data_IF_655211593935
#
_entry.id   IF_655211593935
#
_cell.length_a   1.000
_cell.length_b   1.000
_cell.length_c   1.000
_cell.angle_alpha   90.00
_cell.angle_beta   90.00
_cell.angle_gamma   90.00
#
_symmetry.space_group_name_H-M   'P 1'
#
loop_
_entity.id
_entity.type
_entity.pdbx_description
1 polymer ?
#
# COMPACT_ATOMS: atom_id res chain seq x y z
N UNK A 1 -49.84 15.50 -26.76
CA UNK A 1 -48.39 15.16 -27.51
C UNK A 1 -47.44 14.88 -26.13
N UNK A 2 -46.73 13.94 -26.58
CA UNK A 2 -45.78 12.90 -25.69
C UNK A 2 -46.64 12.47 -24.18
N UNK A 3 -46.63 11.70 -24.71
CA UNK A 3 -46.63 10.41 -23.74
C UNK A 3 -45.51 10.08 -23.61
N UNK A 4 -44.63 9.67 -22.37
CA UNK A 4 -43.77 8.62 -22.17
C UNK A 4 -44.04 7.63 -20.77
N UNK A 5 -44.13 6.50 -21.50
CA UNK A 5 -44.07 5.36 -20.33
C UNK A 5 -42.71 5.40 -19.83
N UNK A 6 -42.86 4.55 -18.33
CA UNK A 6 -41.59 3.42 -18.32
C UNK A 6 -42.28 2.88 -16.82
N UNK A 7 -43.03 2.11 -17.15
CA UNK A 7 -42.68 0.32 -17.06
C UNK A 7 -42.72 -0.45 -16.17
N UNK A 8 -43.36 -0.96 -15.17
CA UNK A 8 -43.68 -2.12 -14.06
C UNK A 8 -42.31 -2.73 -14.21
N UNK A 9 -41.69 -2.90 -13.04
CA UNK A 9 -41.47 -4.56 -12.49
C UNK A 9 -41.98 -4.61 -11.63
N UNK A 10 -42.50 -6.19 -11.06
CA UNK A 10 -43.24 -7.08 -10.39
C UNK A 10 -42.28 -8.03 -10.19
N UNK A 11 -42.60 -7.77 -8.77
CA UNK A 11 -41.89 -9.74 -8.08
C UNK A 11 -40.95 -10.48 -8.38
N UNK A 12 -40.51 -10.77 -7.07
CA UNK A 12 -40.91 -12.47 -6.78
C UNK A 12 -40.75 -12.63 -5.17
N UNK A 13 -42.02 -12.71 -4.20
CA UNK A 13 -41.25 -13.35 -2.99
C UNK A 13 -41.11 -15.49 -3.43
N UNK A 14 -39.81 -15.44 -2.82
CA UNK A 14 -40.17 -16.90 -2.84
C UNK A 14 -39.22 -17.55 -1.19
N UNK A 15 -40.49 -18.16 -0.48
CA UNK A 15 -40.23 -18.79 1.07
C UNK A 15 -39.35 -20.25 0.37
N UNK A 16 -38.43 -20.16 1.30
CA UNK A 16 -37.98 -21.39 1.45
C UNK A 16 -36.97 -21.62 3.07
N UNK A 17 -37.56 -22.91 3.57
CA UNK A 17 -37.45 -23.36 4.97
C UNK A 17 -36.78 -23.80 4.84
N UNK A 18 -35.96 -24.00 5.98
CA UNK A 18 -35.16 -25.02 6.90
C UNK A 18 -33.60 -25.51 6.53
N UNK A 19 -32.72 -25.56 7.04
CA UNK A 19 -31.54 -25.95 7.53
C UNK A 19 -29.84 -24.58 8.07
N UNK A 20 -30.30 -25.18 9.11
CA UNK A 20 -28.55 -24.60 9.96
C UNK A 20 -28.10 -23.14 9.35
N UNK A 21 -28.30 -22.57 10.85
CA UNK A 21 -27.69 -21.51 11.44
C UNK A 21 -26.42 -20.52 10.50
N UNK A 22 -26.65 -19.54 9.82
CA UNK A 22 -25.57 -18.22 10.59
C UNK A 22 -26.95 -17.37 10.06
N UNK A 23 -27.17 -16.13 10.66
CA UNK A 23 -27.77 -15.13 10.08
C UNK A 23 -26.79 -14.12 9.98
N UNK A 24 -26.56 -13.77 9.09
CA UNK A 24 -25.89 -12.76 8.15
C UNK A 24 -26.41 -11.30 8.02
N UNK A 25 -26.27 -10.37 8.52
CA UNK A 25 -26.55 -9.06 9.04
C UNK A 25 -25.86 -8.35 7.83
N UNK A 26 -25.07 -8.63 7.17
CA UNK A 26 -24.70 -7.49 6.59
C UNK A 26 -25.25 -6.46 5.80
N UNK A 27 -24.19 -5.58 6.62
CA UNK A 27 -25.72 -3.87 6.18
C UNK A 27 -24.32 -3.00 5.00
N UNK A 28 -24.41 -3.00 3.69
CA UNK A 28 -23.01 -2.65 3.16
C UNK A 28 -22.91 -3.01 1.45
N UNK A 29 -22.68 -2.56 0.77
CA UNK A 29 -22.50 -2.83 -0.86
C UNK A 29 -21.13 -2.89 -1.61
N UNK A 30 -19.97 -3.36 -0.21
CA UNK A 30 -18.62 -3.84 -0.42
C UNK A 30 -18.12 -5.15 -0.32
N UNK A 31 -18.55 -6.19 -0.06
CA UNK A 31 -18.22 -7.46 0.73
C UNK A 31 -19.22 -8.74 0.14
N UNK A 32 -18.92 -9.75 0.28
CA UNK A 32 -19.60 -11.19 -0.12
C UNK A 32 -18.33 -12.27 0.95
N UNK A 33 -19.51 -12.81 1.31
CA UNK A 33 -19.61 -14.25 1.78
C UNK A 33 -19.76 -15.25 1.73
N UNK A 34 -18.99 -16.37 1.17
CA UNK A 34 -19.62 -17.72 0.75
C UNK A 34 -18.66 -18.66 1.54
N UNK A 35 -19.10 -19.31 2.65
CA UNK A 35 -18.86 -20.35 3.93
C UNK A 35 -17.66 -20.55 4.32
N UNK A 36 -16.64 -19.62 3.49
CA UNK A 36 -14.95 -19.38 4.32
C UNK A 36 -14.08 -18.60 3.45
N UNK A 37 -14.70 -17.78 2.48
CA UNK A 37 -14.04 -16.83 1.70
C UNK A 37 -14.69 -15.23 1.90
N UNK A 38 -13.67 -14.90 2.53
CA UNK A 38 -14.46 -12.98 2.68
C UNK A 38 -13.91 -12.07 1.22
N UNK A 39 -14.25 -11.78 0.69
CA UNK A 39 -14.30 -10.87 -0.51
C UNK A 39 -14.16 -9.18 -0.01
N UNK A 40 -12.96 -8.52 -0.19
CA UNK A 40 -12.83 -6.84 0.35
C UNK A 40 -12.68 -6.00 -1.15
N UNK A 41 -13.67 -5.48 -1.25
CA UNK A 41 -13.60 -4.98 -2.57
C UNK A 41 -12.71 -3.53 -2.09
N UNK A 42 -11.61 -3.70 -3.00
CA UNK A 42 -10.86 -2.18 -2.05
C UNK A 42 -11.00 -0.87 -3.68
N UNK A 43 -11.90 -1.33 -4.69
CA UNK A 43 -11.69 -0.50 -5.65
C UNK A 43 -13.67 0.37 -5.89
N UNK A 44 -14.40 0.33 -4.81
CA UNK A 44 -15.41 -0.22 -4.86
C UNK A 44 -16.24 1.85 -4.22
N UNK A 45 -17.01 2.34 -4.70
CA UNK A 45 -17.44 3.72 -4.49
C UNK A 45 -17.22 3.85 -2.80
N UNK A 46 -17.87 2.63 -2.53
CA UNK A 46 -18.22 2.97 -1.10
C UNK A 46 -17.50 2.36 0.39
N UNK A 47 -17.64 2.52 1.19
CA UNK A 47 -16.83 2.37 2.33
C UNK A 47 -16.77 0.20 2.21
N UNK A 48 -15.49 0.02 3.35
CA UNK A 48 -15.96 -1.25 3.67
C UNK A 48 -16.21 -1.58 5.29
N UNK A 49 -17.61 -1.57 4.97
CA UNK A 49 -18.48 -2.11 6.44
C UNK A 49 -18.22 -3.21 6.81
N UNK A 50 -17.13 -3.64 7.78
CA UNK A 50 -17.52 -4.88 8.54
C UNK A 50 -18.60 -4.61 9.34
N UNK A 51 -19.92 -4.81 9.55
CA UNK A 51 -20.41 -4.88 10.40
C UNK A 51 -20.61 -5.71 11.54
N UNK A 52 -20.30 -5.56 12.83
CA UNK A 52 -20.55 -6.44 13.69
C UNK A 52 -21.00 -7.76 13.55
N UNK A 53 -20.25 -9.15 13.74
CA UNK A 53 -21.24 -10.29 13.46
C UNK A 53 -19.79 -11.37 13.86
N UNK A 54 -19.96 -12.31 14.31
CA UNK A 54 -19.11 -13.81 14.42
C UNK A 54 -18.44 -13.83 13.04
N UNK A 55 -17.21 -13.06 12.67
CA UNK A 55 -16.74 -14.04 11.54
C UNK A 55 -15.91 -15.33 11.26
N UNK A 56 -16.84 -16.25 11.78
CA UNK A 56 -16.28 -17.68 11.91
C UNK A 56 -15.82 -18.55 10.85
N UNK A 57 -15.39 -19.43 10.29
CA UNK A 57 -14.95 -20.09 9.22
C UNK A 57 -14.02 -19.68 8.08
N UNK A 58 -13.80 -18.25 8.20
CA UNK A 58 -13.05 -17.54 6.56
C UNK A 58 -11.47 -18.51 7.27
N UNK A 59 -11.22 -18.87 6.22
CA UNK A 59 -9.80 -19.02 5.85
C UNK A 59 -9.41 -18.58 4.15
N UNK A 60 -9.72 -17.81 3.55
CA UNK A 60 -9.43 -16.83 2.60
C UNK A 60 -9.87 -15.66 2.28
N UNK A 61 -9.00 -14.88 2.31
CA UNK A 61 -9.19 -13.25 2.21
C UNK A 61 -8.49 -13.05 0.93
N UNK A 62 -9.68 -12.45 0.00
CA UNK A 62 -9.55 -11.75 -1.27
C UNK A 62 -9.91 -10.28 -1.51
N UNK A 63 -8.89 -9.47 -1.22
CA UNK A 63 -8.71 -8.35 -1.81
C UNK A 63 -8.66 -7.64 -3.18
N UNK A 64 -9.78 -7.24 -4.04
CA UNK A 64 -10.19 -6.90 -4.70
C UNK A 64 -9.41 -5.40 -5.05
N UNK A 65 -8.53 -5.00 -5.90
CA UNK A 65 -7.81 -3.88 -6.21
C UNK A 65 -8.42 -3.30 -7.51
N UNK A 66 -8.98 -4.10 -8.34
CA UNK A 66 -9.40 -3.14 -9.77
C UNK A 66 -8.28 -3.59 -10.87
N UNK A 67 -7.77 -2.44 -11.81
CA UNK A 67 -6.49 -2.69 -12.10
C UNK A 67 -5.49 -3.06 -11.29
N UNK A 68 -4.68 -3.86 -12.29
CA UNK A 68 -3.31 -4.25 -12.17
C UNK A 68 -2.58 -2.47 -12.02
N UNK A 69 -1.48 -2.73 -10.84
CA UNK A 69 -0.87 -1.13 -10.25
C UNK A 69 0.83 -1.93 -9.82
N UNK A 70 1.42 -0.81 -9.61
CA UNK A 70 2.54 -1.10 -9.39
C UNK A 70 2.99 -1.93 -8.09
N UNK A 71 4.07 -2.36 -8.65
CA UNK A 71 5.42 -2.93 -8.20
C UNK A 71 5.05 -2.62 -6.49
N UNK A 72 4.59 -1.23 -5.97
CA UNK A 72 4.30 -1.31 -4.37
C UNK A 72 3.05 -0.59 -4.52
N UNK A 73 2.51 -0.66 -3.01
CA UNK A 73 0.76 -0.48 -2.64
C UNK A 73 0.95 -0.36 -1.60
N UNK A 74 -0.40 0.77 -0.54
CA UNK A 74 -0.64 1.02 0.60
C UNK A 74 -1.89 -0.49 0.62
N UNK A 75 -1.53 -0.66 1.78
CA UNK A 75 -2.68 -1.87 2.15
C UNK A 75 -3.10 -1.63 3.56
N UNK A 76 -4.29 -2.11 3.96
CA UNK A 76 -4.69 -1.97 5.34
C UNK A 76 -6.22 -3.22 5.45
N UNK A 77 -5.99 -4.04 6.82
CA UNK A 77 -6.87 -5.32 6.17
C UNK A 77 -7.50 -5.63 7.91
N UNK A 78 -8.33 -5.90 7.90
CA UNK A 78 -9.87 -5.78 8.98
C UNK A 78 -9.03 -7.09 9.83
N UNK A 79 -8.23 -7.91 9.30
CA UNK A 79 -7.49 -9.49 9.67
C UNK A 79 -6.49 -9.24 9.75
N UNK A 80 -5.16 -10.00 10.68
CA UNK A 80 -3.73 -10.53 10.78
C UNK A 80 -3.64 -11.37 10.09
N UNK A 81 -2.85 -11.77 8.73
CA UNK A 81 -2.17 -12.45 7.92
C UNK A 81 -1.12 -12.34 7.55
N UNK A 82 -0.25 -13.37 7.02
CA UNK A 82 0.79 -13.74 6.87
C UNK A 82 1.34 -13.32 5.24
N UNK A 83 2.11 -12.69 4.90
CA UNK A 83 2.70 -12.41 3.63
C UNK A 83 2.94 -14.02 2.50
N UNK A 84 3.63 -15.23 3.61
CA UNK A 84 3.95 -16.30 3.13
C UNK A 84 2.44 -17.22 2.02
N UNK A 85 1.22 -16.37 2.78
CA UNK A 85 -0.20 -17.34 2.46
C UNK A 85 -0.38 -16.11 1.33
N UNK A 86 -0.09 -15.62 0.83
CA UNK A 86 -0.42 -14.66 -0.80
C UNK A 86 1.00 -15.28 -1.50
N UNK A 87 0.70 -15.31 -2.89
CA UNK A 87 1.51 -15.24 -4.07
C UNK A 87 2.19 -13.92 -4.52
N UNK A 88 1.29 -12.83 -4.29
CA UNK A 88 0.95 -11.61 -4.97
C UNK A 88 2.44 -10.47 -4.05
N UNK A 89 2.48 -10.87 -3.00
CA UNK A 89 3.25 -10.00 -1.57
C UNK A 89 4.17 -10.44 -1.00
N UNK A 90 5.43 -10.05 -1.50
CA UNK A 90 6.52 -10.61 -1.29
C UNK A 90 7.33 -9.47 -0.03
N UNK A 91 7.31 -8.71 0.14
CA UNK A 91 7.38 -8.03 1.45
C UNK A 91 6.70 -6.52 1.85
N UNK A 92 6.72 -6.56 3.11
CA UNK A 92 5.48 -5.43 3.89
C UNK A 92 6.61 -4.63 4.80
N UNK A 93 6.23 -3.44 4.80
CA UNK A 93 7.16 -2.10 5.66
C UNK A 93 5.66 -1.54 6.03
N UNK A 94 6.43 -0.84 7.24
CA UNK A 94 5.92 0.16 8.46
C UNK A 94 6.56 1.31 8.19
N UNK A 95 6.22 2.18 8.57
CA UNK A 95 6.88 3.56 8.43
C UNK A 95 7.52 3.78 9.85
N UNK A 96 9.10 4.11 9.84
CA UNK A 96 9.43 4.18 11.33
C UNK A 96 10.89 5.55 11.54
N UNK A 97 10.38 6.63 10.60
CA UNK A 97 11.24 7.94 10.41
C UNK A 97 10.88 8.68 9.71
N UNK A 98 10.84 9.73 9.42
CA UNK A 98 11.13 11.23 8.84
C UNK A 98 12.34 12.08 8.87
N UNK A 99 13.13 11.92 7.68
CA UNK A 99 14.42 12.88 7.50
C UNK A 99 13.81 14.03 6.91
N UNK A 100 13.67 15.61 7.58
CA UNK A 100 13.28 16.79 7.27
C UNK A 100 14.21 17.21 6.14
N UNK A 101 15.61 17.36 5.84
CA UNK A 101 16.71 17.86 4.69
C UNK A 101 16.36 17.30 3.57
N UNK A 102 15.91 15.50 3.69
CA UNK A 102 15.92 14.89 1.94
C UNK A 102 14.63 14.97 1.94
N UNK A 103 13.90 15.12 2.98
CA UNK A 103 12.01 15.22 2.58
C UNK A 103 12.14 13.75 2.49
N UNK A 104 12.32 12.26 3.35
CA UNK A 104 12.32 10.85 3.08
C UNK A 104 11.81 10.52 4.03
N UNK A 105 10.86 10.08 3.67
CA UNK A 105 9.79 9.03 4.46
C UNK A 105 10.73 7.35 4.55
N UNK A 106 11.14 6.97 5.97
CA UNK A 106 11.73 5.72 6.05
C UNK A 106 10.65 4.48 6.18
N UNK A 107 10.57 3.59 5.88
CA UNK A 107 9.96 2.29 5.92
C UNK A 107 10.55 1.05 6.25
N UNK A 108 10.48 0.64 6.97
CA UNK A 108 11.19 -0.65 7.60
C UNK A 108 10.67 -1.92 7.29
N UNK A 109 11.35 -2.91 6.61
CA UNK A 109 10.67 -4.53 6.57
C UNK A 109 10.25 -5.19 7.73
N UNK A 110 9.29 -5.60 8.21
CA UNK A 110 8.33 -6.32 8.71
C UNK A 110 9.21 -7.65 8.67
N UNK A 111 9.78 -7.96 9.78
CA UNK A 111 10.97 -9.07 9.64
C UNK A 111 9.33 -10.60 9.69
N UNK A 112 8.53 -10.36 10.64
CA UNK A 112 7.32 -11.49 10.74
C UNK A 112 6.82 -11.74 9.03
N UNK A 113 6.51 -10.80 8.49
CA UNK A 113 6.38 -10.51 7.52
C UNK A 113 4.64 -11.16 7.69
N UNK A 114 4.18 -10.50 8.90
CA UNK A 114 2.52 -10.57 9.41
C UNK A 114 1.74 -8.96 9.08
N UNK A 115 0.92 -9.13 8.41
CA UNK A 115 0.21 -7.74 8.83
C UNK A 115 -0.86 -7.72 9.78
N UNK A 116 -0.51 -6.84 10.72
CA UNK A 116 -1.59 -7.10 11.78
C UNK A 116 -2.87 -6.09 11.64
N UNK A 117 -4.43 -6.64 12.41
CA UNK A 117 -5.31 -6.14 11.83
C UNK A 117 -5.50 -4.70 11.84
N UNK A 118 -6.11 -3.72 11.29
CA UNK A 118 -5.63 -2.81 11.56
C UNK A 118 -5.12 -1.64 11.56
N UNK A 119 -4.28 -2.32 10.62
CA UNK A 119 -2.62 -1.36 10.55
C UNK A 119 -2.37 -1.22 9.25
N UNK A 120 -2.39 0.07 8.71
CA UNK A 120 -1.64 0.51 7.75
C UNK A 120 -0.53 0.25 6.84
N UNK A 121 -0.08 -0.54 5.99
CA UNK A 121 1.01 -1.14 5.41
C UNK A 121 1.23 -0.73 3.78
N UNK A 122 3.11 -0.47 3.37
CA UNK A 122 3.54 -0.48 2.13
C UNK A 122 3.97 -1.64 2.05
N UNK A 123 3.13 -2.01 1.05
CA UNK A 123 3.61 -3.60 0.30
C UNK A 123 4.00 -3.71 -0.93
N UNK A 124 5.34 -4.71 -1.37
CA UNK A 124 5.66 -5.27 -2.36
C UNK A 124 5.07 -5.75 -3.16
N UNK A 125 5.08 -5.95 -4.40
CA UNK A 125 3.62 -6.59 -5.09
C UNK A 125 4.10 -7.56 -6.33
N UNK A 126 4.35 -8.66 -6.57
CA UNK A 126 4.65 -8.98 -8.11
C UNK A 126 3.79 -9.10 -8.64
N UNK A 127 4.06 -8.63 -10.23
CA UNK A 127 3.21 -8.72 -11.25
C UNK A 127 2.55 -8.32 -11.63
N UNK A 128 2.23 -7.57 -11.02
CA UNK A 128 0.66 -6.09 -10.61
C UNK A 128 -0.56 -6.89 -10.86
N UNK A 129 -0.78 -8.00 -9.74
CA UNK A 129 -2.22 -8.64 -9.87
C UNK A 129 -3.40 -7.36 -9.58
N UNK A 130 -4.29 -7.53 -10.10
CA UNK A 130 -5.69 -7.04 -9.94
C UNK A 130 -6.31 -7.61 -8.63
N UNK A 131 -6.02 -8.57 -8.04
CA UNK A 131 -6.12 -8.84 -6.75
C UNK A 131 -5.15 -9.62 -5.85
N UNK A 132 -5.55 -9.64 -4.30
CA UNK A 132 -4.65 -10.03 -3.27
C UNK A 132 -5.33 -11.06 -3.12
N UNK A 133 -4.26 -12.37 -2.82
CA UNK A 133 -4.89 -13.42 -2.12
C UNK A 133 -4.26 -13.85 -1.13
N UNK A 134 -4.86 -14.56 0.00
CA UNK A 134 -4.42 -14.99 1.28
C UNK A 134 -5.26 -16.20 1.98
N UNK A 135 -4.87 -17.05 1.67
CA UNK A 135 -5.15 -18.20 1.76
C UNK A 135 -4.93 -19.32 3.05
N UNK A 136 -5.37 -19.63 4.26
CA UNK A 136 -4.77 -20.48 5.04
C UNK A 136 -4.70 -21.72 4.72
N UNK A 137 -3.30 -22.24 4.96
CA UNK A 137 -3.31 -23.84 5.11
C UNK A 137 -4.16 -24.74 6.31
N UNK A 138 -4.38 -24.03 7.16
CA UNK A 138 -5.04 -24.80 7.98
C UNK A 138 -5.48 -23.43 9.49
N UNK A 139 -7.24 -23.66 10.14
CA UNK A 139 -7.46 -22.63 10.84
C UNK A 139 -8.26 -21.32 10.41
N UNK A 140 -8.73 -21.11 10.35
CA UNK A 140 -9.31 -19.78 10.47
C UNK A 140 -8.69 -18.29 10.19
N UNK A 141 -9.12 -17.37 9.77
CA UNK A 141 -8.70 -16.27 10.12
C UNK A 141 -9.53 -15.62 11.28
N UNK A 142 -8.95 -14.83 12.05
CA UNK A 142 -9.80 -13.75 12.94
C UNK A 142 -9.94 -12.63 12.48
N UNK A 143 -11.54 -12.11 12.27
CA UNK A 143 -11.94 -10.85 11.44
C UNK A 143 -11.94 -9.39 12.65
N UNK A 144 -10.54 -8.17 12.75
CA UNK A 144 -11.08 -7.72 14.03
C UNK A 144 -11.82 -6.69 13.67
N UNK A 145 -13.27 -6.54 13.69
CA UNK A 145 -13.71 -5.53 13.25
C UNK A 145 -13.49 -3.83 13.80
N UNK A 146 -13.54 -3.04 13.20
CA UNK A 146 -13.07 -1.83 12.88
C UNK A 146 -13.98 -0.86 13.81
N UNK A 147 -13.63 -0.37 14.52
CA UNK A 147 -13.47 0.69 15.77
C UNK A 147 -14.48 2.04 14.70
N UNK A 148 -13.77 2.22 14.35
CA UNK A 148 -13.75 3.54 13.18
C UNK A 148 -12.96 3.16 11.82
N UNK A 149 -13.40 3.86 10.66
CA UNK A 149 -12.89 3.73 9.72
C UNK A 149 -11.35 4.54 9.47
N UNK A 150 -10.69 4.73 9.96
CA UNK A 150 -9.70 5.36 9.91
C UNK A 150 -8.04 4.62 11.15
N UNK A 151 -7.21 4.18 10.35
CA UNK A 151 -6.23 3.95 11.79
C UNK A 151 -5.06 4.55 11.21
N UNK A 152 -3.92 5.10 12.15
CA UNK A 152 -3.09 5.74 11.70
C UNK A 152 -1.97 4.92 12.80
N UNK A 153 -0.22 5.01 12.19
CA UNK A 153 0.96 4.68 12.46
C UNK A 153 1.51 6.03 12.70
N UNK A 154 1.57 6.33 13.54
CA UNK A 154 2.22 8.04 14.24
C UNK A 154 3.76 8.08 14.09
N UNK A 155 4.25 9.02 13.17
CA UNK A 155 6.21 8.48 13.34
C UNK A 155 6.31 9.18 14.56
N UNK A 156 7.20 8.82 15.10
CA UNK A 156 8.11 9.09 16.39
C UNK A 156 8.61 10.72 15.76
N UNK A 157 8.67 11.66 16.51
CA UNK A 157 9.51 13.35 16.23
C UNK A 157 9.16 13.91 14.94
N UNK A 158 7.90 13.36 14.58
CA UNK A 158 7.53 14.19 13.34
C UNK A 158 5.82 14.45 13.31
N UNK A 159 5.70 15.28 12.36
CA UNK A 159 3.78 15.86 12.26
C UNK A 159 3.67 14.65 11.68
N UNK A 160 4.18 13.47 10.74
CA UNK A 160 3.34 12.20 10.14
C UNK A 160 2.74 11.63 10.88
N UNK A 161 1.60 11.04 9.96
CA UNK A 161 0.81 9.99 10.43
C UNK A 161 0.38 8.96 9.04
N UNK A 162 1.11 7.98 9.07
CA UNK A 162 0.75 6.95 8.23
C UNK A 162 -0.54 6.57 8.45
N UNK A 163 -1.95 6.78 7.51
CA UNK A 163 -3.58 6.80 7.77
C UNK A 163 -4.05 5.45 6.83
N UNK A 164 -4.25 4.69 7.06
CA UNK A 164 -5.29 3.84 6.43
C UNK A 164 -6.32 3.80 6.69
N UNK A 165 -7.39 3.48 5.76
CA UNK A 165 -9.07 3.84 5.50
C UNK A 165 -9.75 2.51 5.41
N UNK A 166 -10.85 2.00 5.77
CA UNK A 166 -11.90 1.15 5.46
C UNK A 166 -12.78 1.88 4.20
N UNK A 167 -13.33 3.35 4.61
CA UNK A 167 -13.44 4.41 3.78
C UNK A 167 -13.33 4.52 2.31
N UNK A 168 -13.69 4.89 1.35
CA UNK A 168 -13.52 5.69 -0.14
C UNK A 168 -12.75 7.36 0.86
N UNK A 169 -12.02 7.79 0.63
CA UNK A 169 -11.76 9.31 0.67
C UNK A 169 -11.84 9.97 -0.66
N UNK A 170 -11.97 11.14 -0.45
CA UNK A 170 -12.21 11.98 -1.63
C UNK A 170 -12.36 13.44 -1.28
N UNK A 171 -11.24 14.12 -1.95
CA UNK A 171 -10.94 15.67 -1.93
C UNK A 171 -11.05 16.11 -2.83
N UNK A 172 -12.60 17.14 -2.68
CA UNK A 172 -12.83 18.30 -3.58
C UNK A 172 -11.99 19.22 -3.97
N UNK A 173 -11.37 19.28 -2.83
CA UNK A 173 -10.20 20.56 -2.83
C UNK A 173 -8.98 20.16 -2.91
N UNK A 174 -7.89 20.88 -2.92
CA UNK A 174 -6.75 20.16 -2.65
C UNK A 174 -6.38 20.72 -0.86
N UNK A 175 -6.06 19.57 -0.50
CA UNK A 175 -5.53 19.67 0.94
C UNK A 175 -4.19 20.01 1.06
N UNK A 176 -3.87 20.88 2.27
CA UNK A 176 -2.76 21.57 2.61
C UNK A 176 -1.66 20.50 2.69
N UNK A 177 -2.30 19.58 4.02
CA UNK A 177 -1.40 18.43 4.86
C UNK A 177 -1.54 16.90 4.13
N UNK A 178 -2.05 16.99 3.15
CA UNK A 178 -2.55 15.49 2.68
C UNK A 178 -1.79 14.86 1.80
N UNK A 179 -1.11 13.59 1.68
CA UNK A 179 -0.38 13.31 0.46
C UNK A 179 -0.92 11.56 0.16
N UNK A 180 -0.97 11.34 -0.98
CA UNK A 180 -1.24 9.79 -1.51
C UNK A 180 -0.32 9.57 -2.16
N UNK A 181 0.08 8.15 -2.09
CA UNK A 181 0.90 7.13 -2.49
C UNK A 181 0.84 7.32 -3.79
N UNK A 182 1.65 7.75 -5.21
CA UNK A 182 1.94 7.39 -6.11
C UNK A 182 1.60 6.18 -7.26
N UNK A 183 1.41 5.16 -7.30
CA UNK A 183 1.47 4.03 -8.19
C UNK A 183 1.97 4.32 -9.44
N UNK A 184 2.20 5.50 -10.30
CA UNK A 184 2.31 6.02 -10.92
C UNK A 184 3.26 7.13 -11.55
N UNK A 185 4.39 7.33 -12.22
CA UNK A 185 5.16 8.72 -12.20
C UNK A 185 4.20 9.77 -12.82
N UNK A 186 3.89 11.06 -12.31
CA UNK A 186 3.59 11.80 -13.10
C UNK A 186 4.19 13.35 -13.57
N UNK A 187 3.99 14.09 -13.97
CA UNK A 187 4.91 15.56 -14.70
C UNK A 187 6.09 15.48 -13.70
N UNK A 188 5.74 15.17 -12.13
CA UNK A 188 6.69 15.93 -11.37
C UNK A 188 6.94 15.13 -10.02
N UNK A 189 6.66 14.07 -10.70
CA UNK A 189 6.76 13.15 -9.25
C UNK A 189 6.97 11.72 -10.07
N UNK A 190 7.63 11.04 -9.50
CA UNK A 190 8.25 9.19 -9.66
C UNK A 190 7.01 8.52 -9.07
N UNK A 191 6.69 6.94 -9.66
CA UNK A 191 5.83 6.48 -9.31
C UNK A 191 6.44 5.80 -7.42
N UNK A 192 5.99 5.19 -6.53
CA UNK A 192 6.47 5.16 -5.21
C UNK A 192 6.61 6.24 -4.30
N UNK A 193 5.72 7.29 -4.84
CA UNK A 193 6.26 8.42 -3.81
C UNK A 193 5.36 8.61 -3.05
N UNK A 194 5.46 9.66 -1.92
CA UNK A 194 4.17 10.68 -1.81
C UNK A 194 4.00 11.80 -2.14
N UNK A 195 2.81 12.43 -2.77
CA UNK A 195 2.74 13.43 -3.49
C UNK A 195 1.44 14.29 -2.81
N UNK A 196 1.43 15.77 -2.84
CA UNK A 196 0.31 16.03 -2.53
C UNK A 196 -0.91 15.80 -3.05
N UNK A 197 -1.65 16.00 -2.64
CA UNK A 197 -3.13 15.45 -2.49
C UNK A 197 -3.98 16.60 -3.23
N UNK A 198 -3.77 16.37 -4.91
CA UNK A 198 -5.09 17.87 -5.74
C UNK A 198 -6.29 17.80 -5.56
N UNK A 199 -6.74 18.63 -6.36
CA UNK A 199 -8.21 19.10 -5.90
C UNK A 199 -8.75 17.36 -7.17
N UNK A 200 -10.32 17.43 -6.55
CA UNK A 200 -10.93 16.16 -7.32
C UNK A 200 -10.15 14.48 -6.92
N UNK A 201 -9.04 14.48 -6.24
CA UNK A 201 -8.46 13.20 -6.00
C UNK A 201 -9.56 12.38 -5.13
N UNK A 202 -9.25 10.81 -5.29
CA UNK A 202 -10.10 10.07 -4.55
C UNK A 202 -8.57 8.72 -3.82
N UNK A 203 -9.21 8.65 -2.87
CA UNK A 203 -8.60 7.11 -2.16
C UNK A 203 -9.22 6.39 -2.22
N UNK A 204 -9.31 5.01 -2.98
CA UNK A 204 -9.75 3.88 -2.58
C UNK A 204 -9.56 3.12 -1.18
N UNK A 205 -11.07 2.70 -0.59
CA UNK A 205 -11.06 1.72 0.55
C UNK A 205 -9.78 0.94 0.73
N UNK A 206 -9.38 0.29 2.09
CA UNK A 206 -8.24 -0.62 2.76
C UNK A 206 -6.34 0.31 2.04
N UNK A 207 -6.95 1.36 1.22
CA UNK A 207 -5.55 2.20 1.20
C UNK A 207 -5.18 3.01 2.10
N UNK A 208 -3.86 3.69 2.38
CA UNK A 208 -3.48 4.59 3.28
C UNK A 208 -2.75 5.65 2.58
N UNK A 209 -2.62 6.73 2.75
CA UNK A 209 -2.63 8.16 2.67
C UNK A 209 -1.26 8.64 4.19
N UNK A 210 -0.96 9.68 3.92
CA UNK A 210 -0.17 10.28 4.64
C UNK A 210 -1.03 11.74 5.30
N UNK A 211 -0.72 12.11 6.57
CA UNK A 211 -1.21 13.18 7.42
C UNK A 211 -0.20 13.90 7.95
N UNK A 212 0.06 15.37 7.46
CA UNK A 212 0.92 15.89 8.67
C UNK A 212 -0.20 16.74 9.84
N UNK A 213 0.12 16.78 11.07
CA UNK A 213 -0.74 16.99 12.13
C UNK A 213 -0.04 17.71 12.82
N UNK A 214 -0.16 19.21 12.89
CA UNK A 214 0.66 19.89 13.97
C UNK A 214 1.04 19.67 15.44
N UNK A 215 0.87 18.21 15.49
CA UNK A 215 1.72 17.83 16.88
C UNK A 215 3.31 18.20 17.10
N UNK A 216 3.49 19.37 17.28
CA UNK A 216 4.64 19.59 18.25
C UNK A 216 6.18 19.16 17.74
N UNK A 217 6.85 20.02 16.90
CA UNK A 217 8.43 20.24 16.51
C UNK A 217 8.37 21.25 17.93
N UNK A 218 9.51 20.87 18.94
CA UNK A 218 9.81 21.43 20.24
C UNK A 218 10.13 22.64 19.75
N UNK A 219 9.89 23.54 20.68
CA UNK A 219 10.53 24.85 20.40
C UNK A 219 11.34 25.58 18.96
N UNK A 220 10.72 26.56 18.03
CA UNK A 220 10.84 27.61 17.68
C UNK A 220 11.08 27.84 15.86
N UNK A 221 9.64 28.09 15.88
CA UNK A 221 9.68 28.67 14.21
C UNK A 221 8.05 29.32 14.67
N UNK A 222 8.25 30.29 14.43
CA UNK A 222 6.60 31.13 14.42
C UNK A 222 5.95 30.87 12.95
N UNK A 223 6.72 30.15 11.74
CA UNK A 223 5.99 29.87 10.93
C UNK A 223 4.92 28.22 10.98
N UNK A 224 4.03 28.85 10.05
CA UNK A 224 3.24 27.35 10.04
C UNK A 224 3.78 26.16 9.37
N UNK A 225 4.01 25.22 10.38
CA UNK A 225 5.00 24.30 9.73
C UNK A 225 3.82 23.51 8.36
N UNK A 226 2.77 23.67 8.14
CA UNK A 226 1.78 23.84 6.76
C UNK A 226 2.37 24.69 5.59
N UNK A 227 2.73 25.74 5.63
CA UNK A 227 3.18 26.55 4.77
C UNK A 227 4.57 26.49 4.14
N UNK A 228 5.51 25.48 4.87
CA UNK A 228 6.85 24.87 4.14
C UNK A 228 6.44 23.08 3.99
N UNK A 229 5.54 22.92 3.94
CA UNK A 229 5.44 20.79 3.57
C UNK A 229 5.91 20.85 2.46
N UNK A 230 6.58 19.76 1.32
CA UNK A 230 6.77 19.95 0.15
C UNK A 230 5.88 19.30 -0.56
N UNK A 231 6.26 19.54 -1.97
CA UNK A 231 5.18 18.75 -2.79
C UNK A 231 5.11 17.35 -2.89
N UNK A 232 6.12 17.02 -3.02
CA UNK A 232 7.08 15.31 -2.87
C UNK A 232 7.87 15.07 -1.85
N UNK A 233 7.23 13.72 -1.12
CA UNK A 233 8.00 13.09 -0.15
C UNK A 233 8.47 11.86 -0.49
N UNK A 234 9.89 11.85 -0.95
CA UNK A 234 10.62 9.87 -1.22
C UNK A 234 10.40 9.11 0.09
N UNK A 235 10.47 8.00 -0.44
CA UNK A 235 9.76 6.98 0.47
C UNK A 235 11.26 5.79 0.00
N UNK A 236 11.93 5.58 1.13
CA UNK A 236 13.31 5.05 1.37
C UNK A 236 12.84 3.09 2.37
N UNK A 237 13.03 2.53 1.52
CA UNK A 237 12.70 0.88 2.53
C UNK A 237 14.17 0.58 2.54
N UNK A 238 14.36 -0.12 4.35
CA UNK A 238 14.97 -0.21 4.82
C UNK A 238 14.82 -1.55 5.05
N UNK A 239 16.13 -2.13 4.86
CA UNK A 239 16.20 -3.60 5.66
C UNK A 239 16.32 -4.13 6.88
N UNK A 240 16.36 -5.56 7.23
CA UNK A 240 16.58 -5.97 8.60
C UNK A 240 17.21 -5.71 9.52
N UNK A 241 18.79 -4.83 8.63
CA UNK A 241 19.75 -4.11 9.54
C UNK A 241 19.34 -2.72 9.08
N UNK A 242 18.28 -2.27 8.55
CA UNK A 242 18.49 -0.95 8.72
C UNK A 242 19.30 -0.22 7.97
N UNK A 243 19.84 -1.17 6.77
CA UNK A 243 20.61 -0.72 5.15
C UNK A 243 19.28 -0.51 4.39
N UNK A 244 19.76 0.54 3.57
CA UNK A 244 18.74 1.34 2.55
C UNK A 244 18.61 0.23 1.64
N UNK A 245 17.67 -0.55 1.19
CA UNK A 245 17.29 -1.13 0.16
C UNK A 245 17.59 -0.16 -1.30
N UNK A 246 18.41 -0.25 -1.93
CA UNK A 246 18.51 0.56 -2.82
C UNK A 246 17.08 0.47 -3.92
N UNK A 247 16.13 1.47 -3.97
CA UNK A 247 15.53 1.89 -4.78
C UNK A 247 16.19 2.71 -5.75
N UNK A 248 16.06 1.68 -6.70
CA UNK A 248 16.90 1.38 -8.51
C UNK A 248 16.27 2.84 -8.82
N UNK A 249 16.42 4.02 -8.91
CA UNK A 249 16.46 5.29 -9.67
C UNK A 249 16.27 4.65 -11.28
N UNK A 250 15.01 4.16 -11.54
CA UNK A 250 14.89 4.17 -12.81
C UNK A 250 14.71 4.91 -13.97
N UNK A 251 15.63 5.02 -14.76
CA UNK A 251 15.82 5.72 -16.15
C UNK A 251 14.18 5.48 -16.64
N UNK A 252 13.65 6.34 -16.63
CA UNK A 252 12.20 6.26 -17.52
C UNK A 252 12.09 6.45 -19.12
N UNK A 253 13.19 6.40 -19.55
CA UNK A 253 13.59 6.55 -20.90
C UNK A 253 14.28 5.44 -21.49
N UNK A 254 14.60 4.75 -20.31
CA UNK A 254 15.79 3.40 -21.19
C UNK A 254 15.30 2.53 -20.01
N UNK A 255 14.45 2.15 -19.48
CA UNK A 255 14.57 0.87 -18.87
C UNK A 255 15.38 -0.05 -18.22
N UNK A 256 16.69 0.88 -18.07
CA UNK A 256 18.11 0.23 -17.28
C UNK A 256 17.97 0.71 -15.80
N UNK A 257 18.46 -0.15 -15.26
CA UNK A 257 18.15 0.25 -13.63
C UNK A 257 19.35 0.03 -13.20
N UNK A 258 19.69 1.73 -12.89
CA UNK A 258 21.21 1.96 -12.62
C UNK A 258 21.43 1.35 -10.99
N UNK A 259 21.72 0.26 -10.82
CA UNK A 259 23.08 0.02 -9.62
C UNK A 259 23.68 0.80 -9.13
N UNK A 260 24.33 1.46 -8.35
CA UNK A 260 25.11 2.59 -7.83
C UNK A 260 26.39 1.54 -8.83
N UNK A 261 26.84 2.22 -9.94
CA UNK A 261 28.16 1.85 -9.82
C UNK A 261 29.64 1.72 -9.60
N UNK A 262 29.28 0.71 -8.58
CA UNK A 262 30.43 0.16 -7.47
C UNK A 262 30.79 -0.65 -8.11
N UNK A 263 32.72 -0.37 -8.70
CA UNK A 263 32.73 -1.23 -9.27
C UNK A 263 33.69 -2.09 -8.06
N UNK A 264 34.18 -3.56 -7.98
CA UNK A 264 34.95 -3.91 -7.03
C UNK A 264 36.15 -5.10 -7.39
N UNK A 265 37.32 -4.90 -6.56
CA UNK A 265 38.17 -6.08 -7.40
C UNK A 265 37.96 -7.35 -7.09
N UNK A 266 38.31 -8.12 -7.81
CA UNK A 266 38.66 -9.91 -7.54
C UNK A 266 38.52 -10.01 -6.11
N UNK A 267 39.25 -9.48 -5.00
CA UNK A 267 38.95 -9.72 -3.85
C UNK A 267 38.56 -9.77 -2.85
N UNK A 268 37.29 -8.40 -3.24
CA UNK A 268 35.87 -7.97 -3.17
C UNK A 268 36.64 -6.53 -2.39
N UNK A 269 37.32 -5.58 -2.92
CA UNK A 269 37.59 -4.44 -2.35
C UNK A 269 36.95 -3.38 -3.45
N UNK A 270 36.51 -2.11 -2.91
CA UNK A 270 35.74 -1.64 -3.20
C UNK A 270 37.06 -0.57 -4.20
N UNK A 271 36.81 -0.45 -5.73
CA UNK A 271 36.98 0.88 -6.50
C UNK A 271 36.51 2.22 -6.41
N UNK A 272 37.61 2.84 -6.79
CA UNK A 272 37.44 4.59 -6.44
C UNK A 272 36.52 5.07 -7.70
N UNK A 273 36.66 3.61 -8.92
CA UNK A 273 36.66 4.54 -10.22
C UNK A 273 36.00 3.29 -11.48
N UNK A 274 35.19 3.50 -12.44
CA UNK A 274 35.18 2.56 -13.58
C UNK A 274 36.54 2.10 -14.01
N UNK A 275 36.58 1.00 -14.16
CA UNK A 275 37.90 0.23 -14.46
C UNK A 275 37.64 0.41 -16.70
N UNK A 276 38.49 1.57 -16.77
CA UNK A 276 38.52 1.95 -18.32
C UNK A 276 38.94 1.00 -19.13
N UNK A 277 39.63 0.01 -19.23
CA UNK A 277 39.55 -1.36 -19.59
C UNK A 277 38.87 -2.55 -19.60
N UNK A 278 38.55 -3.33 -20.98
CA UNK A 278 37.50 -4.45 -21.26
C UNK A 278 39.04 -5.27 -21.86
N UNK A 279 39.78 -5.59 -20.44
CA UNK A 279 40.85 -6.97 -20.73
C UNK A 279 40.44 -7.68 -19.90
N UNK A 280 40.23 -8.93 -19.59
CA UNK A 280 40.02 -10.13 -18.28
C UNK A 280 41.25 -10.98 -18.60
N UNK A 281 42.00 -10.95 -17.52
CA UNK A 281 42.84 -12.18 -17.56
C UNK A 281 43.11 -13.25 -16.97
N UNK A 282 42.08 -14.13 -17.22
CA UNK A 282 42.23 -15.52 -16.81
C UNK A 282 43.41 -16.28 -17.30
N UNK A 283 44.49 -16.57 -16.23
CA UNK A 283 45.23 -17.75 -16.64
C UNK A 283 45.82 -17.32 -17.96
N UNK A 284 46.76 -16.34 -17.91
CA UNK A 284 47.62 -16.04 -19.34
C UNK A 284 47.22 -15.74 -20.17
N UNK A 285 45.95 -16.26 -20.69
CA UNK A 285 45.73 -16.65 -21.85
C UNK A 285 44.22 -15.45 -22.47
N UNK A 286 45.14 -14.33 -23.47
CA UNK A 286 43.63 -13.03 -23.64
C UNK A 286 43.06 -13.82 -24.74
N UNK A 287 41.53 -13.17 -24.04
CA UNK A 287 40.48 -13.64 -25.06
C UNK A 287 40.00 -12.45 -25.16
N UNK A 288 39.89 -11.45 -26.93
CA UNK A 288 39.65 -10.84 -27.01
C UNK A 288 38.04 -10.93 -27.34
N UNK A 289 37.00 -10.32 -27.23
CA UNK A 289 35.86 -10.05 -27.50
C UNK A 289 35.95 -8.82 -28.44
#
# INVERSE_FOLDING_TARGET
MKKIHLTRFAAMATVALMGSTAAWAASGTGWSTSESTLTLQSNTNDAVSISGGEFSGINKIIVARGAASAEYSTLMLPAEVNISESDEITDVYVPTGYVMDDKTLDFSRVESGTISANTPYLVHVTGSPESFTFTKSSGTYNIVAPEKNEYSTTLERSCWDFTGSYAKKYWATAPANIYGYAAAAGENYGAGQFVKVGENVTLPPLRAYLTCTNKGFGKSSTDNVYDNLPDVIKVRLLDKSGETLSIGTMNTRTGEIQMQDRYYDLKGRKLNGKPQNKIMYVNKKVIKH
#
